data_IF_012075524344
#
_entry.id   IF_012075524344
#
_cell.length_a   1.000
_cell.length_b   1.000
_cell.length_c   1.000
_cell.angle_alpha   90.00
_cell.angle_beta   90.00
_cell.angle_gamma   90.00
#
_symmetry.space_group_name_H-M   'P 1'
#
loop_
_entity.id
_entity.type
_entity.pdbx_description
1 polymer ?
#
# COMPACT_ATOMS: atom_id res chain seq x y z
N UNK A 1 -4.73 2.02 -0.92
CA UNK A 1 -5.87 2.02 -0.82
C UNK A 1 -6.18 0.36 -0.64
N UNK A 2 -6.51 -0.29 -0.08
CA UNK A 2 -6.89 -1.63 -0.55
C UNK A 2 -8.90 -2.46 -1.24
N UNK A 3 -8.50 -3.03 -2.72
CA UNK A 3 -9.23 -3.30 -3.36
C UNK A 3 -10.44 -3.57 -2.61
N UNK A 4 -10.29 -4.54 -1.92
CA UNK A 4 -11.78 -5.27 -0.70
C UNK A 4 -12.33 -4.08 -0.03
N UNK A 5 -11.91 -3.13 0.10
CA UNK A 5 -12.89 -1.73 0.38
C UNK A 5 -12.72 -0.76 -0.20
N UNK A 6 -12.98 -0.64 -1.75
CA UNK A 6 -13.13 -0.05 -2.61
C UNK A 6 -14.65 -0.72 -2.96
N UNK A 7 -14.26 -1.88 -3.20
CA UNK A 7 -15.63 -2.96 -3.55
C UNK A 7 -16.54 -2.99 -2.62
N UNK A 8 -16.56 -3.13 -1.58
CA UNK A 8 -17.18 -3.12 0.01
C UNK A 8 -17.97 -1.42 -0.42
N UNK A 9 -16.91 -0.77 -0.67
CA UNK A 9 -17.75 1.05 -0.53
C UNK A 9 -18.41 0.98 -1.90
N UNK A 10 -18.02 0.57 -2.72
CA UNK A 10 -19.00 0.63 -4.22
C UNK A 10 -20.12 -0.19 -4.25
N UNK A 11 -20.36 -1.00 -3.38
CA UNK A 11 -21.62 -1.69 -2.52
C UNK A 11 -22.33 -0.67 -1.61
N UNK A 12 -21.84 0.56 -1.60
CA UNK A 12 -23.06 0.73 0.16
C UNK A 12 -22.42 0.15 1.41
N UNK A 13 -21.47 -0.99 1.78
CA UNK A 13 -21.66 -1.57 2.44
C UNK A 13 -20.57 -1.78 3.99
N UNK A 14 -21.41 -1.93 4.88
CA UNK A 14 -20.32 -1.39 6.17
C UNK A 14 -19.51 -2.99 6.46
N UNK A 15 -18.01 -2.03 6.90
CA UNK A 15 -17.64 -3.96 7.14
C UNK A 15 -18.09 -4.81 7.75
N UNK A 16 -18.81 -4.65 9.12
CA UNK A 16 -19.80 -5.66 10.22
C UNK A 16 -21.11 -6.50 8.64
N UNK A 17 -21.29 -5.74 7.64
CA UNK A 17 -22.44 -6.52 6.68
C UNK A 17 -21.37 -7.32 5.74
N UNK A 18 -20.10 -7.03 5.06
CA UNK A 18 -19.58 -7.64 4.34
C UNK A 18 -19.20 -8.69 5.14
N UNK A 19 -18.75 -8.72 6.47
CA UNK A 19 -18.22 -9.75 7.34
C UNK A 19 -19.58 -10.78 7.51
N UNK A 20 -20.51 -10.12 7.42
CA UNK A 20 -21.93 -11.26 7.56
C UNK A 20 -22.17 -12.04 6.50
N UNK A 21 -22.37 -11.47 5.35
CA UNK A 21 -22.27 -11.88 3.83
C UNK A 21 -21.48 -13.19 3.40
N UNK A 22 -19.84 -12.72 4.25
CA UNK A 22 -18.87 -13.80 4.23
C UNK A 22 -18.44 -15.07 5.38
N UNK A 23 -19.38 -14.59 6.12
CA UNK A 23 -19.14 -15.36 7.05
C UNK A 23 -17.98 -14.79 8.18
N UNK A 24 -17.61 -14.18 8.11
CA UNK A 24 -16.11 -13.37 9.31
C UNK A 24 -16.87 -12.24 9.91
N UNK A 25 -16.01 -11.98 11.18
CA UNK A 25 -16.14 -11.23 11.76
C UNK A 25 -15.62 -9.62 11.31
N UNK A 26 -16.55 -8.54 11.62
CA UNK A 26 -16.19 -7.20 11.27
C UNK A 26 -14.36 -6.88 11.13
N UNK A 27 -13.90 -7.29 12.58
CA UNK A 27 -12.52 -7.46 13.18
C UNK A 27 -12.25 -7.89 11.56
N UNK A 28 -11.89 -8.96 11.07
CA UNK A 28 -11.34 -10.06 10.07
C UNK A 28 -11.70 -8.93 8.64
N UNK A 29 -13.17 -8.42 8.61
CA UNK A 29 -13.03 -7.25 7.47
C UNK A 29 -11.79 -5.98 7.78
N UNK A 30 -12.21 -5.43 8.64
CA UNK A 30 -10.99 -4.66 9.33
C UNK A 30 -9.71 -4.40 8.75
N UNK A 31 -8.90 -5.91 9.38
CA UNK A 31 -7.79 -6.63 8.70
C UNK A 31 -7.56 -6.70 7.44
N UNK A 32 -8.69 -7.29 6.65
CA UNK A 32 -7.97 -8.12 5.45
C UNK A 32 -8.33 -6.65 4.33
N UNK A 33 -8.86 -5.39 4.77
CA UNK A 33 -8.65 -4.15 4.26
C UNK A 33 -7.64 -3.30 4.47
N UNK A 34 -6.88 -3.72 5.73
CA UNK A 34 -5.47 -3.05 5.79
C UNK A 34 -4.30 -3.67 4.78
N UNK A 35 -3.12 -2.99 4.32
CA UNK A 35 -2.22 -3.48 3.17
C UNK A 35 -1.44 -4.53 3.71
N UNK A 36 -1.41 -4.97 5.22
CA UNK A 36 -0.33 -5.79 5.33
C UNK A 36 -0.56 -7.39 5.85
N UNK A 37 -1.70 -7.83 5.39
CA UNK A 37 -2.73 -9.03 6.05
C UNK A 37 -2.71 -10.46 4.82
N UNK A 38 -1.87 -11.38 5.61
CA UNK A 38 -2.51 -12.89 4.68
C UNK A 38 -3.78 -13.24 4.72
N UNK A 39 -4.49 -13.08 3.36
CA UNK A 39 -5.90 -13.29 3.17
C UNK A 39 -5.61 -15.12 2.79
N UNK A 40 -6.54 -15.86 3.28
CA UNK A 40 -6.34 -17.70 3.00
C UNK A 40 -6.70 -16.94 1.67
N UNK A 41 -6.84 -18.16 0.63
CA UNK A 41 -7.17 -18.44 -0.77
C UNK A 41 -8.65 -18.78 -0.47
N UNK A 42 -8.73 -19.80 0.24
CA UNK A 42 -10.30 -19.65 0.79
C UNK A 42 -11.09 -18.63 0.45
N UNK A 43 -10.58 -17.89 1.45
CA UNK A 43 -11.28 -16.24 1.61
C UNK A 43 -11.19 -15.50 0.31
N UNK A 44 -10.04 -15.38 -0.16
CA UNK A 44 -10.04 -14.74 -1.54
C UNK A 44 -10.99 -15.33 -2.51
N UNK A 45 -11.21 -16.61 -2.49
CA UNK A 45 -12.42 -17.35 -3.61
C UNK A 45 -13.85 -16.60 -3.25
N UNK A 46 -14.06 -16.67 -1.48
CA UNK A 46 -15.32 -16.07 -1.06
C UNK A 46 -15.47 -14.82 -1.36
N UNK A 47 -14.75 -14.10 -1.00
CA UNK A 47 -14.67 -12.64 -1.42
C UNK A 47 -14.94 -12.31 -2.95
N UNK A 48 -14.36 -13.09 -3.81
CA UNK A 48 -14.38 -13.18 -5.54
C UNK A 48 -15.84 -13.20 -6.06
N UNK A 49 -15.92 -14.87 -5.22
CA UNK A 49 -17.51 -15.09 -5.57
C UNK A 49 -18.91 -13.94 -4.78
N UNK A 50 -18.23 -13.34 -3.61
CA UNK A 50 -18.90 -12.15 -3.05
C UNK A 50 -19.53 -10.82 -4.20
N UNK A 51 -18.13 -10.74 -4.37
CA UNK A 51 -18.18 -9.48 -5.19
C UNK A 51 -18.32 -9.57 -6.79
N UNK A 52 -18.13 -11.08 -7.03
CA UNK A 52 -17.72 -11.16 -8.66
C UNK A 52 -17.11 -10.57 -9.65
N UNK A 53 -15.74 -10.58 -8.87
CA UNK A 53 -14.83 -10.06 -10.03
C UNK A 53 -13.27 -11.28 -9.69
N UNK A 54 -12.49 -11.50 -10.28
CA UNK A 54 -11.71 -12.24 -10.10
C UNK A 54 -10.82 -12.40 -9.02
N UNK A 55 -9.90 -13.43 -8.65
CA UNK A 55 -8.85 -13.24 -7.68
C UNK A 55 -8.42 -12.73 -8.10
N UNK A 56 -7.65 -12.62 -8.62
CA UNK A 56 -6.36 -11.71 -8.92
C UNK A 56 -6.26 -10.06 -9.26
N UNK A 57 -8.13 -9.78 -9.54
CA UNK A 57 -8.51 -8.35 -9.23
C UNK A 57 -8.65 -8.10 -7.81
N UNK A 58 -8.80 -8.92 -7.10
CA UNK A 58 -8.69 -8.48 -5.52
C UNK A 58 -7.10 -8.24 -5.06
N UNK A 59 -6.18 -9.30 -5.53
CA UNK A 59 -5.10 -9.45 -5.56
C UNK A 59 -3.89 -8.33 -5.71
N UNK A 60 -4.45 -7.50 -6.96
CA UNK A 60 -3.85 -6.03 -7.63
C UNK A 60 -3.26 -5.12 -6.74
N UNK A 61 -2.79 -4.91 -5.74
CA UNK A 61 -2.34 -4.12 -5.48
C UNK A 61 -2.09 -2.79 -6.96
N UNK A 62 -2.51 -1.72 -6.20
CA UNK A 62 -2.91 -0.67 -7.74
C UNK A 62 -1.49 -0.22 -8.33
N UNK A 63 -2.83 -1.07 -9.58
CA UNK A 63 -1.57 -1.61 -11.00
C UNK A 63 -0.94 0.11 -11.84
N UNK A 64 -1.58 1.24 -11.25
CA UNK A 64 -1.38 2.25 -11.62
C UNK A 64 -0.23 2.70 -10.43
N UNK A 65 0.01 2.37 -9.44
CA UNK A 65 0.68 2.60 -8.38
C UNK A 65 2.03 2.30 -8.80
N UNK A 66 1.99 0.62 -9.05
CA UNK A 66 2.98 -0.15 -9.49
C UNK A 66 4.05 0.19 -10.92
N UNK A 67 2.96 0.94 -11.55
CA UNK A 67 3.37 1.35 -13.38
C UNK A 67 3.80 2.79 -12.99
N UNK A 68 3.44 3.44 -12.54
CA UNK A 68 4.12 4.85 -12.32
C UNK A 68 5.64 4.56 -11.24
N UNK A 69 5.48 3.52 -10.39
CA UNK A 69 6.92 3.76 -9.64
C UNK A 69 7.49 3.18 -10.63
N UNK A 70 7.82 1.96 -11.43
CA UNK A 70 8.52 1.75 -12.68
C UNK A 70 8.52 3.26 -13.76
N UNK A 71 7.93 3.70 -13.82
CA UNK A 71 7.93 5.07 -14.92
C UNK A 71 8.68 5.54 -13.95
N UNK A 72 8.28 6.23 -12.99
CA UNK A 72 9.60 7.35 -12.18
C UNK A 72 10.74 6.36 -12.14
N UNK A 73 11.22 5.33 -11.63
CA UNK A 73 12.72 4.62 -11.51
C UNK A 73 13.33 4.69 -13.11
N UNK A 74 12.19 4.32 -13.75
CA UNK A 74 13.37 4.23 -15.37
C UNK A 74 13.71 5.73 -15.99
N UNK A 75 12.84 6.41 -15.94
CA UNK A 75 13.07 8.01 -15.72
C UNK A 75 14.35 8.80 -14.99
N UNK A 76 14.25 7.91 -13.66
CA UNK A 76 15.72 8.61 -12.93
C UNK A 76 16.64 7.74 -13.13
N UNK A 77 16.53 6.63 -13.64
CA UNK A 77 17.62 5.65 -14.25
C UNK A 77 18.58 6.46 -15.42
N UNK A 78 17.33 6.74 -16.73
CA UNK A 78 17.93 7.44 -17.71
C UNK A 78 18.35 8.55 -17.77
N UNK A 79 18.21 9.90 -16.71
CA UNK A 79 18.47 10.87 -15.84
C UNK A 79 20.04 11.02 -15.64
N UNK A 80 20.14 9.26 -14.34
CA UNK A 80 21.26 9.15 -14.19
C UNK A 80 22.21 8.69 -15.02
N UNK A 81 22.18 8.21 -16.24
CA UNK A 81 22.87 7.55 -17.23
C UNK A 81 23.48 8.98 -18.16
N UNK A 82 22.71 9.96 -18.26
CA UNK A 82 23.06 11.15 -19.76
C UNK A 82 23.89 12.32 -18.41
N UNK A 83 23.57 11.88 -16.75
CA UNK A 83 24.83 12.94 -16.07
C UNK A 83 26.62 12.76 -16.36
N UNK A 84 27.43 14.05 -16.28
CA UNK A 84 28.49 13.52 -16.22
C UNK A 84 28.95 12.99 -14.56
N UNK A 85 29.80 12.81 -14.41
CA UNK A 85 30.53 11.94 -12.76
C UNK A 85 30.09 13.02 -11.91
N UNK A 86 30.63 14.57 -11.96
CA UNK A 86 30.33 15.64 -10.70
C UNK A 86 28.85 15.46 -10.19
N UNK A 87 27.73 15.78 -11.29
CA UNK A 87 26.21 16.02 -11.28
C UNK A 87 25.97 14.32 -10.81
N UNK A 88 26.44 13.31 -10.87
CA UNK A 88 25.70 11.91 -10.26
C UNK A 88 26.16 12.16 -9.00
N UNK A 89 27.61 12.42 -8.64
CA UNK A 89 27.65 12.63 -7.14
C UNK A 89 27.03 13.60 -6.33
N UNK A 90 26.39 14.61 -6.80
CA UNK A 90 25.41 15.27 -6.37
C UNK A 90 24.35 15.00 -6.11
N UNK A 91 24.11 14.36 -7.32
CA UNK A 91 22.57 13.59 -6.79
C UNK A 91 22.60 12.64 -5.83
N UNK A 92 23.46 11.37 -5.76
CA UNK A 92 23.58 10.85 -4.60
C UNK A 92 23.46 11.27 -3.50
N UNK A 93 24.63 12.66 -3.13
CA UNK A 93 24.73 13.13 -2.12
C UNK A 93 23.17 13.68 -1.70
N UNK A 94 22.36 13.94 -2.46
CA UNK A 94 20.85 14.75 -2.16
C UNK A 94 20.20 14.00 -2.16
N UNK A 95 20.35 12.66 -2.64
CA UNK A 95 19.48 11.36 -2.24
C UNK A 95 19.84 10.82 -0.57
N UNK A 96 20.93 10.66 -0.28
CA UNK A 96 21.24 10.00 1.15
C UNK A 96 20.74 11.41 1.98
N UNK A 97 21.10 12.64 1.88
CA UNK A 97 20.80 13.53 2.69
C UNK A 97 18.46 13.53 3.37
N UNK A 98 18.14 13.21 1.99
CA UNK A 98 16.73 13.23 1.35
C UNK A 98 16.08 11.79 2.73
N UNK A 99 17.25 11.00 2.20
CA UNK A 99 16.60 9.99 3.34
C UNK A 99 16.91 9.73 4.84
N UNK A 100 18.09 10.37 5.34
CA UNK A 100 18.59 10.44 6.39
C UNK A 100 17.43 11.70 7.17
N UNK A 101 16.75 12.52 6.04
CA UNK A 101 15.80 13.59 6.95
C UNK A 101 14.50 12.87 7.19
N UNK A 102 14.18 11.87 6.22
CA UNK A 102 13.25 11.07 6.36
C UNK A 102 13.27 10.26 7.80
N UNK A 103 14.38 9.69 8.18
CA UNK A 103 14.78 8.83 9.53
C UNK A 103 14.29 9.40 10.82
N UNK A 104 14.91 10.48 10.85
CA UNK A 104 14.86 11.59 11.90
C UNK A 104 13.61 12.01 11.69
N UNK A 105 12.25 12.78 11.18
CA UNK A 105 11.28 12.73 11.13
C UNK A 105 10.06 11.89 11.28
N UNK A 106 10.57 10.47 11.03
CA UNK A 106 9.81 8.99 11.25
C UNK A 106 10.04 8.47 13.15
N UNK A 107 11.40 8.75 13.48
CA UNK A 107 11.77 8.66 15.03
C UNK A 107 11.05 9.88 15.83
N UNK A 108 11.08 10.79 15.45
CA UNK A 108 10.35 11.57 16.30
C UNK A 108 8.84 11.75 16.18
N UNK A 109 7.77 11.40 15.41
CA UNK A 109 6.29 10.86 15.32
C UNK A 109 6.12 9.78 16.02
N UNK A 110 7.11 8.79 16.06
CA UNK A 110 7.18 7.70 16.73
C UNK A 110 7.36 7.88 18.12
N UNK A 111 8.00 8.51 18.34
CA UNK A 111 8.47 8.51 20.20
C UNK A 111 7.44 9.54 20.33
N UNK A 112 6.77 10.39 20.20
CA UNK A 112 5.50 11.10 20.46
C UNK A 112 3.90 10.39 20.23
N UNK A 113 3.97 9.75 19.35
CA UNK A 113 2.53 8.66 19.49
C UNK A 113 2.87 7.83 20.88
N UNK A 114 4.06 7.10 21.04
CA UNK A 114 4.36 6.39 22.25
C UNK A 114 4.33 6.96 23.71
N UNK A 115 4.43 8.57 23.94
CA UNK A 115 4.07 9.17 24.85
C UNK A 115 2.52 9.81 25.04
N UNK A 116 1.52 9.53 23.83
CA UNK A 116 0.57 9.92 23.77
C UNK A 116 -0.56 8.99 24.30
N UNK A 117 -0.32 7.75 24.60
CA UNK A 117 -0.81 6.43 24.62
C UNK A 117 -0.40 6.08 25.80
N UNK A 118 0.35 6.58 26.82
CA UNK A 118 0.90 6.51 28.44
C UNK A 118 -0.23 7.90 29.43
#
# INVERSE_FOLDING_TARGET
MNRISELRKKLGLTQTRLGEEIGVSQQTISKYEKVDENISGDMLLALSKFFKVPVDYILRKDEEEQQREQDNKREIMELYRDMDQYNRDTWIIIGKRLLGGQLHKYNEDSILEKRLKE
#
